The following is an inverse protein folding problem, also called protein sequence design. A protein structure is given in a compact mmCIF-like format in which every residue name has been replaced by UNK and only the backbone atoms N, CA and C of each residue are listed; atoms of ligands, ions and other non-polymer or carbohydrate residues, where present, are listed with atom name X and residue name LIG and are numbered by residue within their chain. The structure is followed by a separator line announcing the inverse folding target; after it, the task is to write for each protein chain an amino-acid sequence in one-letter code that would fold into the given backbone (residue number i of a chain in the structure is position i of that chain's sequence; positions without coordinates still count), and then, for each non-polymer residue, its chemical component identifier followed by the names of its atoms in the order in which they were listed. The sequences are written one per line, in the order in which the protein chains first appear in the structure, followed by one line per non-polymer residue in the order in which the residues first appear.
data_IF_069870148008
#
_entry.id   IF_069870148008
#
_cell.length_a   1.000
_cell.length_b   1.000
_cell.length_c   1.000
_cell.angle_alpha   90.00
_cell.angle_beta   90.00
_cell.angle_gamma   90.00
#
_symmetry.space_group_name_H-M   'P 1'
#
loop_
_entity.id
_entity.type
_entity.pdbx_description
1 polymer ?
#
# COMPACT_ATOMS: atom_id res chain seq x y z
N UNK A 1 -16.45 -27.67 66.81
CA UNK A 1 -16.55 -26.76 65.97
C UNK A 1 -16.25 -27.25 64.54
N UNK A 2 -17.11 -27.27 63.26
CA UNK A 2 -16.72 -27.74 62.42
C UNK A 2 -16.38 -26.14 61.40
N UNK A 3 -15.05 -25.76 60.40
CA UNK A 3 -15.18 -24.69 59.84
C UNK A 3 -15.84 -24.29 58.46
N UNK A 4 -15.24 -23.05 57.97
CA UNK A 4 -16.26 -22.36 57.15
C UNK A 4 -16.21 -22.99 55.31
N UNK A 5 -16.98 -23.38 55.17
CA UNK A 5 -17.27 -24.29 53.70
C UNK A 5 -17.19 -23.17 52.87
N UNK A 6 -16.34 -23.54 51.52
CA UNK A 6 -15.82 -22.80 50.21
C UNK A 6 -16.78 -23.04 49.64
N UNK A 7 -17.49 -21.35 49.26
CA UNK A 7 -18.43 -21.42 48.47
C UNK A 7 -17.48 -20.51 47.63
N UNK A 8 -17.50 -21.08 46.20
CA UNK A 8 -17.76 -20.93 44.99
C UNK A 8 -18.26 -21.53 44.22
N UNK A 9 -18.29 -20.71 42.49
CA UNK A 9 -19.11 -21.20 41.88
C UNK A 9 -20.51 -21.08 41.31
N UNK A 10 -21.06 -20.12 41.18
CA UNK A 10 -21.84 -19.58 39.80
C UNK A 10 -21.80 -18.31 39.49
N UNK A 11 -21.35 -17.85 40.22
CA UNK A 11 -21.41 -15.93 39.61
C UNK A 11 -20.75 -15.89 38.89
N UNK A 12 -18.96 -16.56 38.88
CA UNK A 12 -18.06 -16.50 38.08
C UNK A 12 -18.14 -17.45 36.60
N UNK A 13 -18.88 -17.98 36.61
CA UNK A 13 -18.68 -18.94 35.12
C UNK A 13 -19.59 -18.16 34.30
N UNK A 14 -20.89 -17.72 34.72
CA UNK A 14 -21.86 -16.49 33.75
C UNK A 14 -20.58 -15.74 33.18
N UNK A 15 -19.72 -14.80 34.25
CA UNK A 15 -18.79 -13.62 33.94
C UNK A 15 -18.04 -14.56 32.77
N UNK A 16 -17.15 -15.49 32.62
CA UNK A 16 -16.22 -16.04 31.73
C UNK A 16 -16.45 -16.59 30.64
N UNK A 17 -18.36 -17.07 30.40
CA UNK A 17 -19.32 -17.38 29.20
C UNK A 17 -19.17 -15.89 28.54
N UNK A 18 -19.89 -14.87 29.00
CA UNK A 18 -20.12 -13.58 28.43
C UNK A 18 -18.38 -13.25 28.34
N UNK A 19 -17.66 -12.95 28.82
CA UNK A 19 -16.37 -12.51 28.35
C UNK A 19 -15.76 -13.33 27.04
N UNK A 20 -15.99 -14.50 27.13
CA UNK A 20 -16.16 -15.49 25.65
C UNK A 20 -16.66 -15.02 24.74
N UNK A 21 -17.68 -15.22 24.51
CA UNK A 21 -18.88 -14.11 24.09
C UNK A 21 -18.51 -12.74 23.17
N UNK A 22 -17.72 -12.21 24.31
CA UNK A 22 -17.43 -10.85 24.00
C UNK A 22 -15.84 -10.89 23.27
N UNK A 23 -15.16 -11.54 23.84
CA UNK A 23 -14.20 -11.92 22.83
C UNK A 23 -14.05 -12.59 21.27
N UNK A 24 -15.42 -13.17 21.41
CA UNK A 24 -15.78 -13.68 20.22
C UNK A 24 -16.41 -13.32 19.20
N UNK A 25 -16.76 -12.17 19.83
CA UNK A 25 -17.48 -11.26 19.24
C UNK A 25 -16.69 -9.86 18.78
N UNK A 26 -15.43 -10.21 19.23
CA UNK A 26 -14.64 -8.62 18.69
C UNK A 26 -13.58 -8.40 17.86
N UNK A 27 -13.42 -9.53 17.13
CA UNK A 27 -12.32 -9.46 15.52
C UNK A 27 -12.57 -10.07 14.24
N UNK A 28 -13.69 -10.06 14.34
CA UNK A 28 -14.39 -9.67 12.81
C UNK A 28 -13.91 -8.53 12.16
N UNK A 29 -12.49 -8.22 11.82
CA UNK A 29 -12.20 -6.92 10.87
C UNK A 29 -12.70 -7.32 9.87
N UNK A 30 -13.67 -6.44 9.82
CA UNK A 30 -15.05 -6.50 8.28
C UNK A 30 -13.98 -5.72 7.31
N UNK A 31 -13.62 -6.65 6.46
CA UNK A 31 -12.63 -6.34 4.89
C UNK A 31 -12.87 -5.90 4.28
N UNK A 32 -12.86 -4.65 3.97
CA UNK A 32 -13.28 -3.61 3.11
C UNK A 32 -12.48 -3.48 1.93
N UNK A 33 -13.05 -3.65 0.70
CA UNK A 33 -12.60 -3.83 -0.81
C UNK A 33 -12.01 -2.82 -1.27
N UNK A 34 -10.86 -2.11 -1.17
CA UNK A 34 -10.54 -1.20 -2.18
C UNK A 34 -10.46 -1.26 -3.25
N UNK A 35 -11.33 0.12 -3.80
CA UNK A 35 -11.53 -0.06 -5.61
C UNK A 35 -10.27 0.36 -6.63
N UNK A 36 -9.93 -0.29 -7.26
CA UNK A 36 -8.74 0.25 -8.33
C UNK A 36 -9.02 1.13 -9.03
N UNK A 37 -9.74 1.71 -8.89
CA UNK A 37 -10.57 3.03 -9.77
C UNK A 37 -9.77 4.34 -8.93
N UNK A 38 -9.51 3.96 -7.54
CA UNK A 38 -8.58 5.27 -6.52
C UNK A 38 -7.18 4.87 -6.47
N UNK A 39 -6.75 3.64 -7.21
CA UNK A 39 -5.20 3.79 -7.26
C UNK A 39 -5.10 4.35 -8.95
N UNK A 40 -4.71 5.64 -8.42
CA UNK A 40 -4.46 6.82 -9.69
C UNK A 40 -2.40 6.68 -9.83
N UNK A 41 -2.41 7.10 -10.92
CA UNK A 41 -0.70 7.77 -11.41
C UNK A 41 -0.71 9.25 -11.64
N UNK A 42 -0.02 9.85 -10.71
CA UNK A 42 0.03 11.46 -10.69
C UNK A 42 1.44 11.57 -11.60
N UNK A 43 2.01 12.66 -12.36
CA UNK A 43 2.99 12.50 -13.04
C UNK A 43 3.65 14.12 -12.93
N UNK A 44 4.82 14.66 -12.86
CA UNK A 44 5.15 15.58 -12.72
C UNK A 44 7.11 15.92 -13.30
N UNK A 45 7.23 16.69 -14.12
CA UNK A 45 8.62 16.76 -14.18
C UNK A 45 9.83 17.15 -13.24
N UNK A 46 10.46 16.57 -12.94
CA UNK A 46 11.33 16.91 -11.90
C UNK A 46 11.68 18.41 -11.54
N UNK A 47 12.29 18.65 -12.71
CA UNK A 47 12.46 20.24 -13.24
C UNK A 47 11.31 21.46 -12.30
N UNK A 48 10.18 20.84 -12.66
CA UNK A 48 8.83 21.52 -12.39
C UNK A 48 8.51 21.71 -11.12
N UNK A 49 9.16 20.91 -10.03
CA UNK A 49 8.72 20.42 -9.05
C UNK A 49 8.68 21.64 -8.12
N UNK A 50 8.89 23.26 -8.43
CA UNK A 50 8.93 24.10 -7.12
C UNK A 50 7.89 24.90 -7.66
N UNK A 51 7.27 24.62 -9.30
CA UNK A 51 6.11 25.81 -9.34
C UNK A 51 4.93 24.92 -9.85
N UNK A 52 5.04 23.40 -10.57
CA UNK A 52 4.08 23.01 -11.07
C UNK A 52 3.59 21.56 -9.98
N UNK A 53 2.14 21.09 -9.73
CA UNK A 53 1.65 20.03 -8.89
C UNK A 53 1.92 19.06 -9.79
N UNK A 54 2.18 17.78 -9.27
CA UNK A 54 1.60 16.77 -10.03
C UNK A 54 0.54 15.86 -10.34
N UNK A 55 0.09 16.05 -11.98
CA UNK A 55 -0.79 15.17 -12.46
C UNK A 55 -1.21 13.97 -13.17
N UNK A 56 -2.73 13.42 -13.10
CA UNK A 56 -2.97 12.42 -13.93
C UNK A 56 -2.87 12.82 -15.48
N UNK A 57 -2.53 11.25 -16.21
CA UNK A 57 -2.80 11.48 -17.27
C UNK A 57 -4.14 11.16 -17.88
N UNK A 58 -4.67 11.71 -18.41
CA UNK A 58 -6.31 11.31 -19.22
C UNK A 58 -6.88 10.16 -19.26
N UNK A 59 -7.77 9.58 -18.85
CA UNK A 59 -8.30 8.02 -18.90
C UNK A 59 -7.63 6.86 -18.67
N UNK A 60 -6.78 6.65 -17.77
CA UNK A 60 -5.83 6.07 -17.30
C UNK A 60 -6.66 4.65 -16.89
N UNK A 61 -6.43 3.97 -17.32
CA UNK A 61 -7.23 2.12 -17.22
C UNK A 61 -6.68 1.16 -16.46
N UNK A 62 -5.00 0.74 -16.37
CA UNK A 62 -4.45 0.62 -15.57
C UNK A 62 -2.75 0.48 -15.06
N UNK A 63 -2.61 0.22 -14.34
CA UNK A 63 -0.66 0.43 -13.84
C UNK A 63 -0.46 -1.11 -12.87
N UNK A 64 0.74 -0.95 -13.29
CA UNK A 64 1.38 -1.96 -12.44
C UNK A 64 2.82 -1.60 -12.14
N UNK A 65 3.04 -1.69 -10.29
CA UNK A 65 4.19 -1.80 -9.90
C UNK A 65 5.17 -3.20 -9.54
N UNK A 66 5.90 -2.60 -9.82
CA UNK A 66 6.93 -3.72 -9.79
C UNK A 66 8.14 -3.27 -8.82
N UNK A 67 8.74 -3.98 -7.80
CA UNK A 67 9.32 -4.27 -6.95
C UNK A 67 10.43 -5.50 -6.85
N UNK A 68 11.42 -5.22 -7.13
CA UNK A 68 12.49 -6.67 -7.52
C UNK A 68 13.94 -6.22 -6.50
N UNK A 69 14.96 -7.49 -5.81
CA UNK A 69 16.21 -6.96 -5.80
C UNK A 69 16.69 -8.77 -5.89
N UNK A 70 18.04 -8.47 -5.83
CA UNK A 70 18.69 -9.39 -5.81
C UNK A 70 19.22 -9.76 -4.90
N UNK A 71 19.08 -11.18 -4.31
CA UNK A 71 19.61 -11.31 -3.08
C UNK A 71 21.02 -12.75 -3.67
N UNK A 72 22.02 -12.91 -3.08
CA UNK A 72 23.41 -13.73 -3.30
C UNK A 72 23.33 -14.36 -2.38
N UNK A 73 23.44 -15.83 -2.04
CA UNK A 73 23.61 -16.31 -0.61
C UNK A 73 25.28 -17.37 -1.18
N UNK A 74 26.08 -17.06 -0.02
CA UNK A 74 26.86 -17.82 0.40
C UNK A 74 27.02 -18.59 1.06
N UNK A 75 26.52 -19.90 1.14
CA UNK A 75 26.96 -20.96 1.85
C UNK A 75 27.93 -21.34 2.37
N UNK A 76 28.28 -21.50 4.25
CA UNK A 76 28.89 -21.67 4.88
C UNK A 76 29.05 -22.72 6.15
N UNK A 77 29.70 -23.44 6.43
CA UNK A 77 29.40 -24.64 7.54
C UNK A 77 28.84 -24.41 8.29
N UNK A 78 28.17 -22.99 8.76
CA UNK A 78 27.59 -22.34 10.19
C UNK A 78 26.43 -21.69 9.25
N UNK A 79 25.98 -21.75 8.09
CA UNK A 79 25.04 -20.92 7.46
C UNK A 79 24.88 -20.61 6.45
N UNK A 80 23.96 -19.46 5.58
CA UNK A 80 24.20 -18.81 4.56
C UNK A 80 24.35 -17.01 5.17
N UNK A 81 25.17 -17.29 4.59
CA UNK A 81 25.58 -15.63 4.14
C UNK A 81 25.06 -15.24 3.16
N UNK A 82 24.01 -14.54 3.80
CA UNK A 82 23.29 -13.49 2.86
C UNK A 82 23.94 -11.38 2.23
N UNK A 83 23.91 -11.52 0.85
CA UNK A 83 24.53 -9.90 0.30
C UNK A 83 22.84 -9.77 -0.19
N UNK A 84 22.69 -8.67 0.07
CA UNK A 84 21.48 -8.25 -0.34
C UNK A 84 21.49 -6.96 -1.69
N UNK A 85 21.14 -6.98 -3.19
CA UNK A 85 21.33 -5.83 -3.69
C UNK A 85 20.13 -4.89 -3.52
N UNK A 86 20.41 -4.18 -4.70
CA UNK A 86 19.93 -2.54 -4.50
C UNK A 86 18.48 -3.27 -4.78
N UNK A 87 17.22 -2.05 -4.32
CA UNK A 87 15.77 -2.35 -4.66
C UNK A 87 15.71 -1.84 -5.83
N UNK A 88 15.26 -2.38 -6.78
CA UNK A 88 14.69 -2.06 -8.20
C UNK A 88 13.68 -1.76 -8.32
N UNK A 89 12.72 -0.42 -9.25
CA UNK A 89 11.23 -0.74 -9.51
C UNK A 89 10.92 -0.47 -10.79
N UNK A 90 9.60 -1.21 -11.28
CA UNK A 90 9.23 -1.35 -12.65
C UNK A 90 7.64 -0.54 -12.49
N UNK A 91 7.64 0.13 -13.57
CA UNK A 91 6.61 1.36 -13.25
C UNK A 91 5.84 0.87 -14.90
N UNK A 92 4.76 0.43 -15.00
CA UNK A 92 3.87 -0.19 -16.31
C UNK A 92 2.37 0.71 -16.25
N UNK A 93 1.57 1.72 -17.20
CA UNK A 93 0.24 1.96 -17.07
C UNK A 93 0.10 2.42 -18.54
N UNK A 94 -1.28 2.35 -18.54
CA UNK A 94 -1.73 2.43 -19.90
C UNK A 94 -3.26 2.86 -19.79
N UNK A 95 -2.90 4.05 -21.00
CA UNK A 95 -4.22 5.52 -20.59
C UNK A 95 -4.54 5.59 -22.20
N UNK A 96 -5.78 6.07 -22.42
CA UNK A 96 -5.91 6.26 -23.74
C UNK A 96 -6.21 8.45 -23.60
N UNK A 97 -5.02 8.63 -24.30
CA UNK A 97 -4.56 10.08 -24.72
C UNK A 97 -5.96 11.02 -25.00
N UNK A 98 -6.03 11.74 -24.66
CA UNK A 98 -6.67 12.79 -24.69
C UNK A 98 -6.08 14.21 -26.02
N UNK A 99 -7.16 14.13 -27.00
CA UNK A 99 -6.69 15.23 -27.78
C UNK A 99 -6.23 16.53 -27.50
N UNK A 100 -4.82 16.32 -28.00
CA UNK A 100 -4.23 18.12 -27.09
C UNK A 100 -3.70 18.01 -25.87
N UNK A 101 -3.57 16.91 -25.25
CA UNK A 101 -3.40 16.66 -24.01
C UNK A 101 -1.64 17.06 -24.02
N UNK A 102 -1.73 18.00 -23.05
CA UNK A 102 -0.10 18.52 -22.83
C UNK A 102 0.62 18.27 -22.12
N UNK A 103 0.00 17.14 -20.85
CA UNK A 103 1.12 16.17 -20.17
C UNK A 103 1.56 15.27 -20.88
N UNK A 104 0.65 14.60 -21.10
CA UNK A 104 1.30 13.47 -22.29
C UNK A 104 2.27 13.41 -23.50
N UNK A 105 2.41 14.75 -24.56
CA UNK A 105 3.70 15.32 -24.84
C UNK A 105 4.95 15.86 -23.99
N UNK A 106 4.16 16.65 -23.06
CA UNK A 106 5.54 16.83 -21.87
C UNK A 106 6.28 15.17 -21.10
N UNK A 107 5.51 14.39 -21.41
CA UNK A 107 6.31 13.50 -21.10
C UNK A 107 7.21 12.24 -21.97
N UNK A 108 6.39 12.84 -23.11
CA UNK A 108 7.14 12.29 -24.41
C UNK A 108 8.42 12.87 -24.58
N UNK A 109 8.44 13.98 -24.40
CA UNK A 109 9.41 14.94 -24.90
C UNK A 109 10.36 15.00 -23.85
N UNK A 110 9.95 14.54 -22.49
CA UNK A 110 11.09 14.23 -21.27
C UNK A 110 11.74 12.68 -21.53
N UNK A 111 11.32 11.84 -21.91
CA UNK A 111 12.11 10.50 -22.23
C UNK A 111 12.60 10.53 -23.47
N UNK A 112 12.35 11.45 -24.49
CA UNK A 112 13.13 11.87 -25.45
C UNK A 112 14.76 12.44 -25.37
N UNK A 113 14.40 13.25 -24.64
CA UNK A 113 15.47 14.40 -23.83
C UNK A 113 16.33 13.20 -22.57
N UNK A 114 15.67 12.45 -22.22
CA UNK A 114 16.19 11.79 -20.83
C UNK A 114 16.32 12.40 -19.32
N UNK A 115 15.12 13.13 -19.46
CA UNK A 115 14.31 14.06 -18.27
C UNK A 115 14.35 13.34 -17.23
N UNK A 116 14.66 13.65 -15.89
CA UNK A 116 13.63 12.91 -14.71
C UNK A 116 12.27 13.49 -14.29
N UNK A 117 11.71 12.50 -14.59
CA UNK A 117 10.06 12.33 -13.90
C UNK A 117 9.99 11.90 -13.16
N UNK A 118 9.27 12.57 -11.74
CA UNK A 118 8.31 12.27 -11.00
C UNK A 118 7.17 11.20 -10.74
N UNK A 119 6.84 10.03 -10.23
CA UNK A 119 5.81 9.14 -10.25
C UNK A 119 5.13 8.95 -9.01
N UNK A 120 3.97 9.09 -8.73
CA UNK A 120 3.48 8.99 -7.80
C UNK A 120 2.37 7.98 -8.11
N UNK A 121 2.46 6.98 -6.80
CA UNK A 121 1.22 5.46 -6.47
C UNK A 121 0.42 6.24 -5.58
N UNK A 122 -1.22 7.32 -5.96
CA UNK A 122 -1.98 7.25 -4.82
C UNK A 122 -3.19 6.93 -4.69
N UNK A 123 -3.54 6.73 -3.67
CA UNK A 123 -5.01 6.50 -3.56
C UNK A 123 -5.93 7.52 -3.13
N UNK A 124 -7.07 7.42 -4.25
CA UNK A 124 -7.54 9.10 -3.60
C UNK A 124 -8.90 8.93 -3.04
N UNK A 125 -9.21 7.81 -2.17
CA UNK A 125 -9.98 7.71 -1.42
C UNK A 125 -9.46 8.44 0.05
N UNK A 126 -7.77 7.35 0.08
CA UNK A 126 -7.63 8.04 1.46
C UNK A 126 -7.21 9.81 1.54
N UNK A 127 -6.52 10.08 0.68
CA UNK A 127 -6.35 11.30 0.17
C UNK A 127 -7.38 12.29 0.18
N UNK A 128 -8.58 11.72 0.06
CA UNK A 128 -10.06 12.75 0.27
C UNK A 128 -10.40 12.73 1.93
N UNK A 129 -9.89 11.46 2.83
CA UNK A 129 -9.92 11.63 4.37
C UNK A 129 -9.23 12.39 4.87
N UNK A 130 -8.23 13.04 4.24
CA UNK A 130 -7.14 13.73 5.30
C UNK A 130 -6.99 15.62 4.53
N UNK A 131 -8.12 15.52 4.00
CA UNK A 131 -8.53 17.05 3.37
C UNK A 131 -8.90 17.86 3.91
#
# INVERSE_FOLDING_TARGET
MPGPSRLGSKDEDHSTQERKEKMAAQDQVQLEAKQGIHAILLFRLLKEASSEKAAKLAFQTEHEVGKSRDVDGQKTKDGIIQSVGALEYDFKATSILAKGDKLAAKLEEAMEKGELVEIWDIDSEKASEEA
#
